data_IF_202192366871
#
_entry.id   IF_202192366871
#
_cell.length_a   1.000
_cell.length_b   1.000
_cell.length_c   1.000
_cell.angle_alpha   90.00
_cell.angle_beta   90.00
_cell.angle_gamma   90.00
#
_symmetry.space_group_name_H-M   'P 1'
#
loop_
_entity.id
_entity.type
_entity.pdbx_description
1 polymer ?
#
# COMPACT_ATOMS: atom_id res chain seq x y z
N UNK A 1 -8.30 -9.73 17.61
CA UNK A 1 -8.41 -8.55 16.87
C UNK A 1 -7.78 -7.30 16.01
N UNK A 2 -7.04 -7.09 16.98
CA UNK A 2 -5.52 -6.10 16.56
C UNK A 2 -4.75 -6.71 15.43
N UNK A 3 -4.50 -8.07 15.43
CA UNK A 3 -3.08 -8.74 14.87
C UNK A 3 -4.14 -8.80 13.45
N UNK A 4 -5.43 -9.54 13.44
CA UNK A 4 -6.53 -9.55 12.04
C UNK A 4 -6.23 -7.94 11.34
N UNK A 5 -6.68 -6.66 11.74
CA UNK A 5 -6.25 -5.59 11.51
C UNK A 5 -5.05 -5.49 10.77
N UNK A 6 -3.77 -5.30 11.32
CA UNK A 6 -2.41 -5.59 11.15
C UNK A 6 -2.27 -6.63 10.21
N UNK A 7 -2.71 -7.82 10.04
CA UNK A 7 -2.58 -8.73 8.56
C UNK A 7 -2.95 -8.34 7.78
N UNK A 8 -4.42 -7.82 7.90
CA UNK A 8 -5.57 -7.18 6.69
C UNK A 8 -4.54 -6.13 5.95
N UNK A 9 -4.34 -4.95 6.27
CA UNK A 9 -3.21 -3.99 6.25
C UNK A 9 -1.81 -4.71 5.75
N UNK A 10 -1.50 -5.30 6.10
CA UNK A 10 -0.23 -5.95 5.49
C UNK A 10 -0.44 -6.81 4.08
N UNK A 11 -1.54 -7.65 3.91
CA UNK A 11 -2.45 -8.08 2.58
C UNK A 11 -2.52 -7.10 1.64
N UNK A 12 -3.18 -6.18 1.84
CA UNK A 12 -3.97 -4.92 1.53
C UNK A 12 -3.11 -4.50 0.90
N UNK A 13 -1.37 -3.85 1.12
CA UNK A 13 -0.39 -3.34 0.88
C UNK A 13 0.72 -3.90 -0.35
N UNK A 14 0.30 -5.22 0.23
CA UNK A 14 1.19 -6.31 -0.36
C UNK A 14 0.93 -6.58 -1.95
N UNK A 15 -0.71 -6.73 -1.82
CA UNK A 15 -1.04 -6.65 -2.70
C UNK A 15 -0.86 -5.24 -3.92
N UNK A 16 -1.55 -4.54 -3.25
CA UNK A 16 -0.51 -2.76 -3.95
C UNK A 16 0.27 -3.18 -4.84
N UNK A 17 1.35 -3.65 -3.94
CA UNK A 17 2.93 -3.18 -4.08
C UNK A 17 3.11 -4.31 -5.37
N UNK A 18 2.45 -5.50 -5.54
CA UNK A 18 2.63 -6.25 -6.48
C UNK A 18 2.00 -6.07 -7.45
N UNK A 19 0.60 -5.16 -7.39
CA UNK A 19 0.05 -5.16 -8.90
C UNK A 19 1.06 -3.65 -8.80
N UNK A 20 1.44 -2.71 -8.55
CA UNK A 20 2.15 -1.53 -8.88
C UNK A 20 3.44 -1.51 -9.40
N UNK A 21 4.28 -2.43 -8.76
CA UNK A 21 5.59 -3.15 -9.57
C UNK A 21 6.07 -3.53 -9.73
N UNK A 22 4.88 -5.17 -10.13
CA UNK A 22 5.02 -6.31 -10.68
C UNK A 22 6.54 -7.49 -10.30
N UNK A 23 7.02 -6.79 -9.35
CA UNK A 23 8.44 -7.36 -8.93
C UNK A 23 7.78 -8.64 -8.71
N UNK A 24 7.08 -9.09 -7.90
CA UNK A 24 6.65 -10.41 -7.81
C UNK A 24 5.66 -11.29 -8.58
N UNK A 25 6.01 -12.15 -8.48
CA UNK A 25 5.20 -13.14 -9.71
C UNK A 25 4.55 -13.86 -9.00
N UNK A 26 2.88 -13.67 -8.46
CA UNK A 26 2.02 -14.48 -7.55
C UNK A 26 1.05 -14.93 -8.85
N UNK A 27 0.99 -16.13 -8.69
CA UNK A 27 -0.14 -17.22 -9.21
C UNK A 27 -1.43 -16.46 -9.26
N UNK A 28 -2.12 -16.62 -10.28
CA UNK A 28 -3.38 -15.74 -10.32
C UNK A 28 -4.58 -16.59 -9.11
N UNK A 29 -4.38 -17.65 -9.09
CA UNK A 29 -5.19 -18.16 -7.78
C UNK A 29 -5.40 -17.45 -6.76
N UNK A 30 -3.88 -17.75 -6.25
CA UNK A 30 -3.65 -16.76 -4.60
C UNK A 30 -4.03 -15.72 -4.57
N UNK A 31 -3.90 -14.18 -6.08
CA UNK A 31 -4.27 -13.45 -6.05
C UNK A 31 -6.25 -13.55 -6.24
N UNK A 32 -6.72 -14.00 -6.66
CA UNK A 32 -8.01 -14.08 -6.59
C UNK A 32 -8.23 -14.17 -4.72
N UNK A 33 -7.72 -15.30 -3.90
CA UNK A 33 -8.21 -15.86 -2.90
C UNK A 33 -7.90 -14.49 -2.02
N UNK A 34 -6.69 -14.23 -2.59
CA UNK A 34 -6.57 -12.79 -1.30
C UNK A 34 -6.81 -11.74 -1.35
N UNK A 35 -7.50 -10.99 -2.92
CA UNK A 35 -8.95 -10.44 -2.91
C UNK A 35 -9.76 -10.58 -2.47
N UNK A 36 -10.43 -11.85 -2.86
CA UNK A 36 -11.63 -12.25 -1.98
C UNK A 36 -11.86 -12.11 -0.56
N UNK A 37 -10.39 -12.44 0.01
CA UNK A 37 -10.75 -13.06 1.75
C UNK A 37 -10.57 -10.86 2.11
N UNK A 38 -9.96 -10.78 1.34
CA UNK A 38 -9.83 -8.99 2.02
C UNK A 38 -11.51 -8.33 1.65
N UNK A 39 -12.27 -8.49 0.68
CA UNK A 39 -13.39 -8.12 0.24
C UNK A 39 -14.46 -8.75 1.59
N UNK A 40 -14.51 -10.05 2.18
CA UNK A 40 -15.14 -10.49 3.26
C UNK A 40 -14.91 -10.40 4.48
N UNK A 41 -13.65 -10.13 4.64
CA UNK A 41 -13.11 -9.16 5.56
C UNK A 41 -13.69 -8.00 6.09
N UNK A 42 -13.84 -6.98 5.04
CA UNK A 42 -14.30 -5.74 4.58
C UNK A 42 -15.66 -6.21 5.04
N UNK A 43 -16.64 -6.71 4.23
CA UNK A 43 -17.67 -6.77 4.38
C UNK A 43 -18.38 -7.18 5.98
N UNK A 44 -17.76 -8.44 6.79
CA UNK A 44 -17.85 -8.72 7.56
C UNK A 44 -17.78 -7.34 8.93
N UNK A 45 -16.62 -6.44 8.47
CA UNK A 45 -16.15 -5.51 9.37
C UNK A 45 -17.30 -4.48 9.20
N UNK A 46 -17.99 -4.26 8.19
CA UNK A 46 -19.43 -3.21 8.21
C UNK A 46 -20.26 -3.51 8.65
N UNK A 47 -20.57 -5.29 8.77
CA UNK A 47 -21.89 -6.09 9.01
C UNK A 47 -22.32 -6.18 10.72
N UNK A 48 -21.12 -6.34 11.14
CA UNK A 48 -21.07 -6.29 12.34
C UNK A 48 -21.35 -5.15 12.99
N UNK A 49 -22.79 -4.85 13.37
CA UNK A 49 -23.11 -3.55 14.37
C UNK A 49 -22.71 -3.20 15.63
N UNK A 50 -21.71 -4.68 16.35
CA UNK A 50 -21.64 -4.20 17.74
C UNK A 50 -19.87 -4.74 18.06
N UNK A 51 -19.83 -3.51 18.93
CA UNK A 51 -18.05 -4.16 18.91
C UNK A 51 -17.42 -4.30 17.92
N UNK A 52 -16.92 -3.37 16.80
CA UNK A 52 -15.63 -3.28 16.23
C UNK A 52 -14.35 -3.11 16.83
N UNK A 53 -13.55 -3.71 17.43
CA UNK A 53 -11.91 -2.97 17.56
C UNK A 53 -11.41 -1.63 17.30
N UNK A 54 -11.79 -1.65 16.14
CA UNK A 54 -11.28 -0.37 15.52
C UNK A 54 -12.70 0.65 15.60
N UNK A 55 -12.79 1.78 15.30
CA UNK A 55 -13.73 3.02 14.99
C UNK A 55 -13.97 2.69 13.19
N UNK A 56 -15.42 2.86 12.68
CA UNK A 56 -15.26 3.18 11.56
C UNK A 56 -14.30 4.01 10.80
N UNK A 57 -14.63 5.13 11.46
CA UNK A 57 -13.48 5.98 10.94
C UNK A 57 -12.34 6.27 10.92
N UNK A 58 -11.72 5.51 12.06
CA UNK A 58 -10.13 4.67 12.03
C UNK A 58 -9.42 4.25 10.71
N UNK A 59 -10.90 2.78 10.36
CA UNK A 59 -10.66 2.00 9.56
C UNK A 59 -10.61 2.40 8.24
N UNK A 60 -11.64 3.43 8.21
CA UNK A 60 -11.51 4.37 7.03
C UNK A 60 -10.10 4.92 6.72
N UNK A 61 -9.78 5.43 7.69
CA UNK A 61 -8.40 6.58 7.24
C UNK A 61 -7.19 5.80 7.39
N UNK A 62 -7.02 4.20 7.71
CA UNK A 62 -6.52 3.61 7.76
C UNK A 62 -6.12 2.90 6.19
N UNK A 63 -7.85 2.87 5.38
CA UNK A 63 -7.92 1.91 4.52
C UNK A 63 -7.38 3.05 2.43
N UNK A 64 -7.58 4.62 3.56
CA UNK A 64 -7.13 5.63 2.94
C UNK A 64 -6.13 5.93 2.62
N UNK A 65 -5.05 5.78 3.98
CA UNK A 65 -3.48 5.36 3.99
C UNK A 65 -3.47 4.56 3.18
N UNK A 66 -3.03 3.21 2.84
CA UNK A 66 -2.79 2.13 1.44
C UNK A 66 -3.24 2.86 0.35
N UNK A 67 -4.42 3.55 0.16
CA UNK A 67 -4.82 3.88 -0.75
C UNK A 67 -3.90 4.89 -1.87
N UNK A 68 -2.65 5.91 -0.56
CA UNK A 68 -2.43 7.07 -1.48
C UNK A 68 -0.64 6.69 -1.37
N UNK A 69 -0.62 5.02 -1.95
CA UNK A 69 0.72 4.33 -2.03
C UNK A 69 0.02 4.37 -3.70
N UNK A 70 -1.01 4.15 -4.08
CA UNK A 70 -1.29 4.75 -5.90
C UNK A 70 -0.84 6.01 -6.15
N UNK A 71 -1.11 7.08 -5.27
CA UNK A 71 -0.92 8.37 -5.57
C UNK A 71 0.46 8.75 -5.74
N UNK A 72 1.45 7.98 -4.76
CA UNK A 72 2.73 8.04 -4.90
C UNK A 72 3.53 7.27 -5.90
N UNK A 73 3.06 6.30 -5.97
CA UNK A 73 3.61 5.60 -7.07
C UNK A 73 3.53 6.40 -8.68
N UNK A 74 2.21 6.87 -8.98
CA UNK A 74 1.94 7.76 -10.29
C UNK A 74 2.67 9.04 -10.04
N UNK A 75 2.91 9.27 -9.04
CA UNK A 75 3.37 10.81 -8.87
C UNK A 75 4.95 10.56 -9.11
N UNK A 76 5.58 9.65 -8.84
CA UNK A 76 6.99 9.19 -8.70
C UNK A 76 7.15 8.58 -10.15
N UNK A 77 6.08 8.00 -10.69
CA UNK A 77 6.49 7.81 -12.02
C UNK A 77 6.16 9.06 -13.37
N UNK A 78 5.40 9.71 -12.81
CA UNK A 78 5.68 11.21 -13.37
C UNK A 78 6.43 11.87 -13.50
N UNK A 79 7.34 12.23 -12.19
CA UNK A 79 8.15 12.70 -12.25
C UNK A 79 9.79 12.00 -12.86
N UNK A 80 9.68 11.05 -12.98
CA UNK A 80 10.84 10.51 -13.50
C UNK A 80 10.52 10.23 -15.26
N UNK A 81 9.59 10.43 -15.41
CA UNK A 81 9.38 10.59 -16.79
C UNK A 81 10.13 12.22 -17.44
N UNK A 82 9.23 13.47 -16.50
CA UNK A 82 9.52 14.41 -16.37
C UNK A 82 11.46 14.90 -16.58
N UNK A 83 12.42 13.74 -15.36
CA UNK A 83 13.26 13.99 -14.96
C UNK A 83 13.82 13.70 -16.75
N UNK A 84 13.79 12.72 -17.27
CA UNK A 84 14.09 11.70 -18.60
C UNK A 84 13.92 12.60 -19.98
N UNK A 85 12.95 13.49 -19.72
CA UNK A 85 12.76 14.68 -20.94
C UNK A 85 13.54 15.79 -20.77
N UNK A 86 13.97 16.08 -19.13
CA UNK A 86 14.84 17.45 -19.15
C UNK A 86 16.02 17.18 -19.46
N UNK A 87 17.00 15.97 -19.10
CA UNK A 87 18.48 15.80 -19.21
C UNK A 87 18.91 14.39 -19.24
N UNK A 88 19.34 14.19 -20.27
CA UNK A 88 20.13 12.72 -20.48
C UNK A 88 21.64 12.21 -19.77
N UNK A 89 21.88 13.28 -19.01
CA UNK A 89 23.33 13.23 -17.99
C UNK A 89 23.01 11.92 -17.22
N UNK A 90 24.54 11.62 -16.75
CA UNK A 90 24.95 10.62 -16.00
C UNK A 90 24.45 10.78 -14.52
N UNK A 91 24.05 12.05 -14.06
CA UNK A 91 23.80 12.61 -12.98
C UNK A 91 22.48 12.00 -12.68
N UNK A 92 21.62 12.14 -14.00
CA UNK A 92 19.90 11.33 -13.86
C UNK A 92 19.97 9.97 -13.61
N UNK A 93 21.10 9.39 -14.35
CA UNK A 93 20.57 7.55 -13.85
C UNK A 93 21.01 7.68 -12.13
N UNK A 94 21.64 8.49 -11.22
CA UNK A 94 21.51 8.21 -10.15
C UNK A 94 19.91 8.45 -9.54
N UNK A 95 19.91 9.49 -9.67
CA UNK A 95 18.45 10.62 -9.31
C UNK A 95 16.98 9.36 -9.31
N UNK A 96 17.49 8.84 -10.43
CA UNK A 96 16.23 7.95 -10.80
C UNK A 96 16.21 6.90 -10.58
N UNK A 97 17.84 6.24 -10.05
CA UNK A 97 18.06 5.14 -9.47
C UNK A 97 17.01 5.00 -7.78
N UNK A 98 17.63 6.43 -7.36
CA UNK A 98 17.21 6.70 -6.22
C UNK A 98 15.87 7.06 -6.11
N UNK A 99 15.01 7.77 -6.76
CA UNK A 99 13.53 7.69 -6.82
C UNK A 99 13.23 6.31 -7.04
N UNK A 100 13.30 5.32 -7.87
CA UNK A 100 13.18 4.14 -7.83
C UNK A 100 12.88 3.32 -6.30
N UNK A 101 14.56 3.40 -5.95
CA UNK A 101 14.65 2.89 -4.77
C UNK A 101 13.79 3.65 -3.43
N UNK A 102 13.48 4.73 -3.48
CA UNK A 102 12.72 5.31 -2.51
C UNK A 102 10.98 4.77 -2.87
N UNK A 103 10.70 4.82 -3.86
CA UNK A 103 9.49 4.48 -4.21
C UNK A 103 8.91 2.84 -3.78
N UNK A 104 9.97 2.37 -4.22
CA UNK A 104 9.64 0.88 -4.38
C UNK A 104 9.40 0.17 -2.86
N UNK A 105 10.25 0.78 -1.85
CA UNK A 105 10.53 -0.30 -0.60
C UNK A 105 10.16 1.11 0.87
N UNK A 106 10.90 3.09 0.19
CA UNK A 106 10.54 3.05 1.74
C UNK A 106 9.30 3.60 2.12
N UNK A 107 8.60 4.27 0.89
CA UNK A 107 7.17 4.54 0.88
C UNK A 107 6.16 3.57 1.43
N UNK A 108 6.11 2.25 0.83
CA UNK A 108 5.45 0.55 1.69
C UNK A 108 5.48 0.68 2.34
N UNK A 109 6.89 0.54 3.23
CA UNK A 109 7.34 0.42 4.49
C UNK A 109 6.92 1.46 5.37
N UNK A 110 6.85 2.76 4.65
CA UNK A 110 6.36 3.88 6.00
C UNK A 110 4.57 3.88 6.21
N UNK A 111 4.11 3.73 5.66
CA UNK A 111 2.94 3.49 5.09
C UNK A 111 2.58 2.38 6.09
N UNK A 112 3.03 1.35 6.14
CA UNK A 112 2.88 0.29 7.14
C UNK A 112 2.78 0.18 7.98
N UNK A 113 4.31 0.79 8.59
CA UNK A 113 4.55 1.31 10.04
C UNK A 113 3.67 2.48 10.50
N UNK A 114 2.98 3.11 9.74
CA UNK A 114 2.29 4.06 10.19
C UNK A 114 0.82 3.59 10.54
N UNK A 115 0.10 2.80 9.43
CA UNK A 115 -0.58 1.88 9.96
C UNK A 115 -0.94 1.29 11.27
N UNK A 116 0.33 0.67 11.38
CA UNK A 116 0.77 -0.30 12.97
C UNK A 116 0.68 0.62 13.89
N UNK A 117 1.37 1.44 13.90
CA UNK A 117 1.19 2.11 15.07
C UNK A 117 0.43 2.80 15.59
N UNK A 118 -0.43 3.21 14.51
CA UNK A 118 -1.70 3.58 14.86
C UNK A 118 -3.06 2.40 14.89
N UNK A 119 -2.52 1.61 14.71
CA UNK A 119 -3.39 0.41 15.01
C UNK A 119 -3.57 0.26 17.05
N UNK A 120 -1.89 0.25 17.54
CA UNK A 120 -1.26 -0.11 18.35
C UNK A 120 -2.06 1.55 19.83
N UNK A 121 -2.23 2.58 18.95
CA UNK A 121 -2.60 3.83 19.50
C UNK A 121 -4.08 4.65 19.81
N UNK A 122 -4.67 3.45 18.95
CA UNK A 122 -6.30 3.89 18.87
C UNK A 122 -6.93 4.15 21.16
#
# INVERSE_FOLDING_TARGET
>A
MLLIHVLLFAIINFLIFHLLTGKIKLNLKIQITLVFSIILIIMIYYLSSFNNSISINHFNRLLFFSGTIFIFHFATKLLIKILQKVSNTKTNKLLISGFNFFKTYLVYILIFSIQCLSLFWQ
#
